data_IF_503773719273
#
_entry.id   IF_503773719273
#
_cell.length_a   1.000
_cell.length_b   1.000
_cell.length_c   1.000
_cell.angle_alpha   90.00
_cell.angle_beta   90.00
_cell.angle_gamma   90.00
#
_symmetry.space_group_name_H-M   'P 1'
#
loop_
_entity.id
_entity.type
_entity.pdbx_description
1 polymer ?
#
# COMPACT_ATOMS: atom_id res chain seq x y z
N UNK A 1 16.56 14.17 21.03
CA UNK A 1 15.40 14.00 21.22
C UNK A 1 14.12 13.56 20.24
N UNK A 2 15.53 13.46 18.85
CA UNK A 2 14.46 13.29 17.55
C UNK A 2 14.05 11.87 17.24
N UNK A 3 14.81 10.66 18.49
CA UNK A 3 14.54 9.21 18.38
C UNK A 3 12.89 9.04 19.16
N UNK A 4 12.58 9.84 19.27
CA UNK A 4 10.78 9.49 20.07
C UNK A 4 9.78 9.25 19.09
N UNK A 5 10.23 10.56 17.84
CA UNK A 5 9.07 10.34 17.15
C UNK A 5 8.99 9.39 15.85
N UNK A 6 10.26 8.60 15.32
CA UNK A 6 10.13 7.34 14.23
C UNK A 6 8.98 6.84 14.20
N UNK A 7 8.27 6.10 15.12
CA UNK A 7 7.23 5.10 14.97
C UNK A 7 6.05 6.29 14.64
N UNK A 8 5.64 7.39 15.06
CA UNK A 8 5.24 8.35 15.23
C UNK A 8 4.89 8.72 13.36
N UNK A 9 6.31 9.30 12.74
CA UNK A 9 6.53 9.56 11.42
C UNK A 9 5.88 7.90 10.53
N UNK A 10 6.44 7.09 11.03
CA UNK A 10 6.00 5.85 10.17
C UNK A 10 4.23 6.04 10.16
N UNK A 11 3.62 5.95 11.13
CA UNK A 11 2.16 6.39 10.99
C UNK A 11 1.79 6.99 10.46
N UNK A 12 2.65 8.23 10.07
CA UNK A 12 1.58 9.38 9.41
C UNK A 12 2.15 9.14 7.70
N UNK A 13 3.46 8.27 7.40
CA UNK A 13 3.18 7.71 6.31
C UNK A 13 1.90 6.92 5.93
N UNK A 14 1.87 5.60 6.91
CA UNK A 14 0.47 4.82 6.26
C UNK A 14 -0.54 5.63 6.23
N UNK A 15 -0.77 6.83 7.29
CA UNK A 15 -1.84 8.07 6.94
C UNK A 15 -2.17 8.34 5.65
N UNK A 16 -1.02 8.67 5.47
CA UNK A 16 -0.62 9.15 3.53
C UNK A 16 -1.26 8.07 2.54
N UNK A 17 -1.10 6.60 2.59
CA UNK A 17 -0.59 5.54 1.71
C UNK A 17 -2.43 5.26 1.41
N UNK A 18 -3.06 5.65 2.50
CA UNK A 18 -4.42 5.74 2.56
C UNK A 18 -5.66 6.77 2.16
N UNK A 19 -4.81 7.62 1.95
CA UNK A 19 -5.49 8.72 0.76
C UNK A 19 -6.15 7.89 -0.34
N UNK A 20 -5.64 7.26 -0.75
CA UNK A 20 -6.40 6.78 -1.75
C UNK A 20 -8.17 6.11 -1.79
N UNK A 21 -8.44 6.04 -0.46
CA UNK A 21 -9.88 5.79 -0.07
C UNK A 21 -10.42 6.79 -0.35
N UNK A 22 -10.26 8.23 0.22
CA UNK A 22 -10.97 9.36 -0.29
C UNK A 22 -11.06 9.27 -1.61
N UNK A 23 -10.31 9.29 -3.25
CA UNK A 23 -9.95 9.15 -4.51
C UNK A 23 -10.56 8.03 -4.66
N UNK A 24 -10.97 6.64 -3.99
CA UNK A 24 -12.12 5.63 -4.26
C UNK A 24 -13.18 5.24 -4.97
N UNK A 25 -14.14 6.93 -4.75
CA UNK A 25 -15.10 7.06 -5.96
C UNK A 25 -15.16 7.07 -7.40
N UNK A 26 -14.37 8.65 -7.66
CA UNK A 26 -13.47 8.71 -8.45
C UNK A 26 -12.75 7.27 -9.60
N UNK A 27 -11.97 6.84 -8.47
CA UNK A 27 -11.00 5.49 -9.10
C UNK A 27 -12.17 4.50 -9.76
N UNK A 28 -12.93 4.50 -9.08
CA UNK A 28 -14.05 3.09 -9.40
C UNK A 28 -14.82 3.59 -10.49
N UNK A 29 -15.11 5.00 -10.88
CA UNK A 29 -16.33 4.92 -12.07
C UNK A 29 -15.19 4.95 -13.56
N UNK A 30 -13.58 5.64 -13.15
CA UNK A 30 -12.62 5.35 -14.48
C UNK A 30 -11.70 4.23 -14.29
N UNK A 31 -11.62 3.37 -13.65
CA UNK A 31 -10.88 2.06 -13.71
C UNK A 31 -12.09 1.44 -14.26
N UNK A 32 -11.48 -0.06 -15.25
CA UNK A 32 -12.06 -1.09 -15.17
C UNK A 32 -12.02 -2.23 -13.95
N UNK A 33 -12.92 -2.69 -13.82
CA UNK A 33 -13.31 -3.60 -12.22
C UNK A 33 -12.25 -4.23 -12.35
N UNK A 34 -11.32 -4.69 -12.97
CA UNK A 34 -10.30 -5.50 -12.68
C UNK A 34 -9.10 -4.80 -12.23
N UNK A 35 -9.02 -3.70 -12.81
CA UNK A 35 -7.62 -2.24 -12.04
C UNK A 35 -8.66 -2.25 -10.54
N UNK A 36 -9.21 -2.16 -10.28
CA UNK A 36 -9.61 -1.91 -9.44
C UNK A 36 -9.23 -2.82 -8.02
N UNK A 37 -9.88 -3.98 -8.46
CA UNK A 37 -9.34 -5.24 -7.46
C UNK A 37 -7.91 -5.31 -7.18
N UNK A 38 -7.07 -4.75 -8.47
CA UNK A 38 -5.79 -5.47 -8.36
C UNK A 38 -4.84 -4.17 -7.18
N UNK A 39 -5.50 -2.61 -7.14
CA UNK A 39 -5.34 -1.57 -6.57
C UNK A 39 -5.84 -1.63 -4.80
N UNK A 40 -6.92 -2.76 -4.80
CA UNK A 40 -7.64 -3.62 -3.39
C UNK A 40 -6.75 -4.02 -2.80
N UNK A 41 -6.11 -5.13 -3.59
CA UNK A 41 -5.48 -6.15 -3.34
C UNK A 41 -3.68 -5.49 -2.99
N UNK A 42 -3.07 -4.27 -3.30
CA UNK A 42 -2.17 -3.82 -3.30
C UNK A 42 -2.56 -3.02 -1.39
N UNK A 43 -3.45 -2.35 -1.56
CA UNK A 43 -4.06 -1.70 -0.30
C UNK A 43 -4.22 -2.60 0.65
N UNK A 44 -4.58 -4.06 0.52
CA UNK A 44 -4.64 -5.21 1.73
C UNK A 44 -3.24 -5.27 2.25
N UNK A 45 -2.50 -5.39 1.04
CA UNK A 45 -0.78 -6.17 1.50
C UNK A 45 -0.19 -5.15 2.20
N UNK A 46 -0.84 -3.83 1.95
CA UNK A 46 0.04 -2.50 2.98
C UNK A 46 -0.55 -2.72 4.32
N UNK A 47 -1.51 -2.39 4.35
CA UNK A 47 -2.51 -2.95 5.95
C UNK A 47 -1.70 -4.27 6.85
N UNK A 48 -1.47 -5.10 5.75
CA UNK A 48 -1.12 -5.89 6.51
C UNK A 48 0.36 -5.82 6.73
N UNK A 49 1.43 -5.63 5.53
CA UNK A 49 2.70 -5.14 6.19
C UNK A 49 2.97 -4.73 7.11
N UNK A 50 1.73 -3.46 7.10
CA UNK A 50 2.11 -2.69 8.59
C UNK A 50 1.84 -3.31 10.38
N UNK A 51 0.82 -4.67 9.99
CA UNK A 51 0.40 -5.15 10.95
C UNK A 51 1.91 -5.49 11.43
N UNK A 52 2.62 -6.09 10.12
CA UNK A 52 4.14 -6.89 10.79
C UNK A 52 5.25 -6.42 11.08
N UNK A 53 4.95 -5.13 10.44
CA UNK A 53 5.96 -3.79 11.00
C UNK A 53 5.85 -3.93 12.68
N UNK A 54 3.99 -3.81 13.39
CA UNK A 54 4.24 -3.44 14.59
C UNK A 54 4.51 -4.55 15.62
N UNK A 55 4.30 -5.67 14.79
CA UNK A 55 4.63 -7.12 15.20
C UNK A 55 6.72 -7.08 16.02
N UNK A 56 6.74 -6.32 16.89
CA UNK A 56 7.88 -6.71 17.24
C UNK A 56 8.84 -7.73 18.44
N UNK A 57 7.83 -8.87 18.33
CA UNK A 57 8.19 -10.36 18.50
C UNK A 57 8.43 -11.44 17.23
N UNK A 58 8.18 -10.83 16.61
CA UNK A 58 8.71 -11.55 15.23
C UNK A 58 10.40 -11.34 14.64
N UNK A 59 11.27 -12.24 14.59
CA UNK A 59 12.90 -12.04 13.87
C UNK A 59 12.49 -11.41 12.61
N UNK A 60 13.17 -10.82 12.43
CA UNK A 60 13.20 -10.12 11.04
C UNK A 60 12.06 -9.24 10.29
N UNK A 61 10.93 -9.26 11.44
CA UNK A 61 9.50 -8.12 10.90
C UNK A 61 9.83 -6.90 9.98
N UNK A 62 10.98 -6.20 10.27
CA UNK A 62 11.30 -5.40 9.26
C UNK A 62 11.85 -5.64 7.53
N UNK A 63 12.12 -6.88 7.54
CA UNK A 63 12.04 -7.54 6.47
C UNK A 63 10.92 -7.94 5.88
N UNK A 64 10.30 -8.76 6.36
CA UNK A 64 8.94 -9.39 6.06
C UNK A 64 8.42 -7.79 5.78
N UNK A 65 8.01 -6.48 6.64
CA UNK A 65 7.28 -5.38 5.98
C UNK A 65 7.84 -4.95 4.75
N UNK A 66 9.07 -4.82 4.15
CA UNK A 66 9.72 -4.70 2.95
C UNK A 66 9.24 -5.09 2.03
N UNK A 67 8.98 -6.86 2.13
CA UNK A 67 8.41 -7.59 1.14
C UNK A 67 7.08 -7.66 0.46
N UNK A 68 6.18 -7.17 1.94
CA UNK A 68 4.70 -6.79 1.79
C UNK A 68 4.21 -5.52 1.13
N UNK A 69 5.03 -4.78 1.28
CA UNK A 69 5.42 -3.27 0.65
C UNK A 69 5.64 -3.46 -0.69
N UNK A 70 6.81 -4.34 -0.91
CA UNK A 70 7.34 -4.53 -2.79
C UNK A 70 6.23 -5.24 -3.37
N UNK A 71 5.24 -6.17 -2.60
CA UNK A 71 4.43 -6.88 -3.00
C UNK A 71 3.50 -6.05 -3.21
N UNK A 72 2.71 -5.11 -2.59
CA UNK A 72 2.10 -4.15 -2.97
C UNK A 72 1.86 -3.01 -3.97
N UNK A 73 3.47 -2.45 -4.14
CA UNK A 73 3.67 -1.55 -4.53
C UNK A 73 3.61 -2.76 -6.22
N UNK A 74 4.15 -3.60 -6.49
CA UNK A 74 4.14 -4.42 -7.44
C UNK A 74 2.68 -4.57 -7.90
N UNK A 75 1.90 -4.97 -7.46
CA UNK A 75 0.56 -4.96 -7.49
C UNK A 75 -0.18 -3.49 -8.20
N UNK A 76 0.20 -2.50 -7.33
CA UNK A 76 -0.54 -1.37 -7.83
C UNK A 76 0.05 -0.87 -9.35
N UNK A 77 1.50 -1.19 -9.47
CA UNK A 77 2.47 -1.20 -10.66
C UNK A 77 1.54 -1.88 -11.89
N UNK A 78 1.29 -2.70 -11.24
CA UNK A 78 0.57 -3.24 -12.67
C UNK A 78 -0.84 -2.83 -13.26
N UNK A 79 -1.15 -2.80 -11.73
CA UNK A 79 -2.69 -2.06 -12.07
C UNK A 79 -2.42 -0.46 -13.22
N UNK A 80 -1.64 -0.03 -12.83
CA UNK A 80 -1.21 1.20 -13.82
C UNK A 80 -0.65 0.78 -14.94
N UNK A 81 -0.04 -0.13 -15.42
CA UNK A 81 0.46 -0.36 -16.63
C UNK A 81 -0.40 -0.74 -17.36
N UNK A 82 -1.72 -2.31 -17.28
CA UNK A 82 -2.42 -2.88 -17.61
C UNK A 82 -3.67 -1.75 -17.83
N UNK A 83 -4.24 -1.32 -16.77
CA UNK A 83 -5.48 -0.41 -16.84
C UNK A 83 -5.53 0.96 -17.26
N UNK A 84 -4.74 1.70 -16.48
CA UNK A 84 -4.23 3.05 -16.71
C UNK A 84 -3.82 3.54 -17.97
N UNK A 85 -2.55 2.79 -18.11
CA UNK A 85 -2.42 3.01 -19.42
C UNK A 85 -3.19 3.27 -20.90
N UNK A 86 -3.12 4.14 -21.95
CA UNK A 86 -3.87 4.24 -22.74
C UNK A 86 -2.58 2.86 -23.79
N UNK A 87 -3.53 1.67 -24.43
CA UNK A 87 -2.76 1.20 -25.46
C UNK A 87 -2.84 2.06 -26.58
N UNK A 88 -1.35 2.56 -26.90
CA UNK A 88 -1.21 3.20 -28.32
C UNK A 88 -2.24 2.97 -29.48
#
# INVERSE_FOLDING_TARGET
FVRRFIKASTLCYIIMGWLIIVAIKPLYENLTGHGFSLLLAGGILYSVGAIFFLWEKLPFNHAIWHLFVLGGSAMMFFCVLFYVLPTA
#
